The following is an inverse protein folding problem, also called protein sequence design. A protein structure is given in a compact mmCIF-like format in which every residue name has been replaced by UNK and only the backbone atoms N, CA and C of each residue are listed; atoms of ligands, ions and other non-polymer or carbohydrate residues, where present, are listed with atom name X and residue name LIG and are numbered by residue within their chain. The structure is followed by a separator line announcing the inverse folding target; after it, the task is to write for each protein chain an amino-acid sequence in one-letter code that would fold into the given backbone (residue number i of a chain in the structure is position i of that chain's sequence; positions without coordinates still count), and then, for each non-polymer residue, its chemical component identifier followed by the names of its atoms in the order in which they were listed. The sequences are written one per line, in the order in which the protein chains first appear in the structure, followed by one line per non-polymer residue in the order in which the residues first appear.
data_IF_135705790706
#
_entry.id   IF_135705790706
#
_cell.length_a   1.000
_cell.length_b   1.000
_cell.length_c   1.000
_cell.angle_alpha   90.00
_cell.angle_beta   90.00
_cell.angle_gamma   90.00
#
_symmetry.space_group_name_H-M   'P 1'
#
loop_
_entity.id
_entity.type
_entity.pdbx_description
1 polymer ?
#
# COMPACT_ATOMS: atom_id res chain seq x y z
N UNK A 1 -15.64 2.20 9.51
CA UNK A 1 -14.70 1.76 9.49
C UNK A 1 -13.33 2.54 9.48
N UNK A 2 -12.13 2.08 10.04
CA UNK A 2 -10.93 2.57 10.00
C UNK A 2 -10.49 2.91 8.69
N UNK A 3 -10.06 4.16 8.72
CA UNK A 3 -9.47 4.60 7.29
C UNK A 3 -8.15 5.68 7.52
N UNK A 4 -7.32 5.76 6.40
CA UNK A 4 -6.17 6.51 6.68
C UNK A 4 -5.92 7.55 5.58
N UNK A 5 -5.52 8.35 5.01
CA UNK A 5 -4.89 8.79 4.36
C UNK A 5 -3.58 9.67 4.49
N UNK A 6 -3.12 9.64 3.25
CA UNK A 6 -1.80 10.21 3.55
C UNK A 6 -0.83 10.96 1.73
N UNK A 7 -0.74 12.44 2.08
CA UNK A 7 -0.77 12.72 0.84
C UNK A 7 1.17 13.26 0.88
N UNK A 8 1.90 13.08 -0.62
CA UNK A 8 3.47 13.63 -0.40
C UNK A 8 4.30 13.72 -1.21
N UNK A 9 4.91 13.97 -1.96
CA UNK A 9 5.24 14.73 -3.34
C UNK A 9 6.79 14.06 -2.94
N UNK A 10 7.29 13.73 -4.19
CA UNK A 10 8.72 13.02 -4.70
C UNK A 10 9.32 13.75 -5.75
N UNK A 11 10.39 14.58 -5.90
CA UNK A 11 11.41 15.00 -7.04
C UNK A 11 11.42 14.33 -8.29
N UNK A 12 10.24 13.43 -8.86
CA UNK A 12 10.33 12.28 -9.99
C UNK A 12 8.96 12.76 -10.80
N UNK A 13 9.48 12.80 -12.38
CA UNK A 13 8.71 12.75 -13.61
C UNK A 13 7.68 11.66 -13.19
N UNK A 14 6.45 11.92 -13.07
CA UNK A 14 4.81 10.90 -12.97
C UNK A 14 5.32 9.80 -13.45
N UNK A 15 5.57 9.81 -14.83
CA UNK A 15 6.12 8.45 -15.49
C UNK A 15 6.79 7.80 -14.75
N UNK A 16 7.84 8.01 -14.43
CA UNK A 16 8.90 7.54 -13.79
C UNK A 16 8.34 6.99 -12.23
N UNK A 17 7.30 7.31 -11.27
CA UNK A 17 6.75 7.11 -10.28
C UNK A 17 5.77 5.99 -10.62
N UNK A 18 5.42 6.09 -11.54
CA UNK A 18 3.84 5.07 -12.25
C UNK A 18 4.72 4.07 -12.61
N UNK A 19 5.88 3.82 -13.03
CA UNK A 19 6.47 2.73 -13.54
C UNK A 19 6.97 2.13 -12.00
N UNK A 20 7.33 2.80 -11.21
CA UNK A 20 7.49 2.04 -10.18
C UNK A 20 6.69 1.47 -9.07
N UNK A 21 5.34 2.12 -9.20
CA UNK A 21 3.88 2.19 -8.11
C UNK A 21 3.46 0.75 -9.13
N UNK A 22 3.14 0.42 -10.18
CA UNK A 22 2.95 -0.46 -10.88
C UNK A 22 3.57 -2.10 -10.88
N UNK A 23 4.83 -1.72 -10.09
CA UNK A 23 5.77 -2.95 -9.78
C UNK A 23 5.54 -3.76 -8.18
N UNK A 24 4.40 -4.21 -8.62
CA UNK A 24 3.89 -5.29 -7.67
C UNK A 24 5.00 -5.86 -6.45
N UNK A 25 6.02 -6.46 -6.92
CA UNK A 25 7.06 -7.23 -5.92
C UNK A 25 8.12 -5.87 -5.43
N UNK A 26 8.44 -4.74 -6.51
CA UNK A 26 9.09 -3.83 -5.63
C UNK A 26 8.47 -3.01 -4.74
N UNK A 27 7.42 -2.98 -4.84
CA UNK A 27 6.42 -1.91 -4.17
C UNK A 27 6.19 -2.79 -2.90
N UNK A 28 6.08 -4.41 -2.95
CA UNK A 28 5.83 -5.16 -1.77
C UNK A 28 7.06 -5.72 -0.85
N UNK A 29 7.87 -5.01 -1.83
CA UNK A 29 9.58 -5.00 -0.67
C UNK A 29 9.57 -3.92 0.14
N UNK A 30 8.32 -3.08 -0.07
CA UNK A 30 8.67 -2.01 1.00
C UNK A 30 7.04 -1.83 1.83
N UNK A 31 6.55 -2.73 1.98
CA UNK A 31 5.22 -2.93 2.59
C UNK A 31 5.86 -3.31 4.10
N UNK A 32 5.14 -2.57 5.35
CA UNK A 32 6.08 -3.12 6.28
C UNK A 32 5.37 -4.56 6.75
N UNK A 33 6.21 -5.59 6.99
CA UNK A 33 6.08 -7.11 7.58
C UNK A 33 6.05 -8.03 6.24
N UNK A 34 5.96 -7.39 5.26
CA UNK A 34 5.80 -8.44 3.71
C UNK A 34 7.12 -9.12 3.83
N UNK A 35 6.68 -10.54 3.59
CA UNK A 35 8.14 -11.75 3.58
C UNK A 35 8.11 -12.14 1.57
N UNK A 36 7.24 -11.72 0.98
CA UNK A 36 7.09 -12.03 -0.60
C UNK A 36 5.75 -11.41 -1.32
N UNK A 37 5.95 -11.59 -2.78
CA UNK A 37 4.91 -11.23 -3.09
C UNK A 37 4.72 -12.53 -4.29
N UNK A 38 3.41 -13.17 -4.43
CA UNK A 38 3.29 -13.88 -5.58
C UNK A 38 2.92 -13.14 -6.39
N UNK A 39 3.10 -13.20 -7.60
CA UNK A 39 1.95 -12.50 -8.68
C UNK A 39 1.57 -14.01 -9.32
N UNK A 40 0.32 -13.80 -9.71
CA UNK A 40 -0.63 -15.03 -10.09
C UNK A 40 -1.29 -14.46 -11.53
N UNK A 41 -1.57 -13.18 -11.82
CA UNK A 41 -1.41 -12.73 -13.39
C UNK A 41 -1.84 -11.05 -12.93
N UNK A 42 -2.05 -10.58 -14.12
CA UNK A 42 -2.10 -9.00 -14.22
C UNK A 42 -2.40 -8.40 -13.43
N UNK A 43 -3.79 -8.90 -12.59
CA UNK A 43 -4.27 -8.34 -11.60
C UNK A 43 -4.47 -8.89 -10.41
N UNK A 44 -4.24 -9.98 -10.16
CA UNK A 44 -3.96 -11.00 -8.98
C UNK A 44 -2.73 -11.29 -8.59
N UNK A 45 -2.54 -11.07 -7.17
CA UNK A 45 -0.99 -11.02 -5.91
C UNK A 45 -1.50 -12.02 -4.91
N UNK A 46 -0.36 -12.53 -4.08
CA UNK A 46 -0.60 -12.75 -2.94
C UNK A 46 0.59 -12.26 -1.88
N UNK A 47 0.02 -11.72 -1.35
CA UNK A 47 1.09 -10.83 0.16
C UNK A 47 1.68 -11.96 1.07
N UNK A 48 2.28 -12.16 1.10
CA UNK A 48 2.98 -12.64 2.61
C UNK A 48 3.03 -11.80 3.77
N UNK A 49 2.39 -11.17 4.64
CA UNK A 49 2.21 -10.27 5.64
C UNK A 49 2.57 -10.73 6.65
N UNK A 50 3.42 -10.70 7.81
CA UNK A 50 3.79 -10.97 9.14
C UNK A 50 3.40 -9.43 9.64
N UNK A 51 1.92 -10.16 10.29
CA UNK A 51 1.75 -9.06 11.34
C UNK A 51 1.73 -9.50 13.04
N UNK A 52 2.07 -7.97 13.67
CA UNK A 52 1.99 -8.01 15.44
C UNK A 52 0.72 -7.24 15.96
N UNK A 53 0.52 -8.06 16.78
CA UNK A 53 -0.71 -7.65 17.37
C UNK A 53 -0.63 -7.89 18.86
N UNK A 54 -0.05 -7.02 19.58
CA UNK A 54 0.58 -6.83 20.97
C UNK A 54 1.79 -8.36 20.71
N UNK A 55 1.27 -9.21 21.83
CA UNK A 55 2.07 -10.18 22.19
C UNK A 55 2.18 -11.30 21.38
N UNK A 56 0.98 -11.23 20.42
CA UNK A 56 1.07 -11.95 18.95
C UNK A 56 1.73 -11.82 17.76
N UNK A 57 2.08 -12.24 17.08
CA UNK A 57 2.47 -12.36 15.96
C UNK A 57 1.84 -13.45 15.04
N UNK A 58 1.89 -13.42 13.52
CA UNK A 58 1.46 -14.16 12.65
C UNK A 58 1.53 -13.61 11.39
N UNK A 59 1.69 -14.73 10.40
CA UNK A 59 2.00 -14.86 8.72
C UNK A 59 0.68 -14.75 8.05
N UNK A 60 0.28 -13.90 7.47
CA UNK A 60 -1.04 -13.99 6.68
C UNK A 60 -1.04 -13.66 5.63
N UNK A 61 -1.79 -14.52 4.43
CA UNK A 61 -1.96 -14.58 3.53
C UNK A 61 -2.73 -13.61 2.84
N UNK A 62 -2.06 -12.44 2.11
CA UNK A 62 -3.28 -11.18 1.73
C UNK A 62 -3.61 -11.50 -0.36
N UNK A 63 -4.50 -11.71 -0.38
CA UNK A 63 -4.80 -11.86 -1.64
C UNK A 63 -5.50 -10.65 -2.26
N UNK A 64 -3.99 -9.72 -2.88
CA UNK A 64 -4.71 -8.73 -3.52
C UNK A 64 -5.37 -8.97 -4.86
N UNK A 65 -6.41 -7.62 -4.86
CA UNK A 65 -6.74 -8.09 -6.55
C UNK A 65 -6.79 -6.27 -7.31
N UNK A 66 -6.64 -6.38 -8.59
CA UNK A 66 -6.28 -4.54 -8.83
C UNK A 66 -7.57 -4.33 -9.67
N UNK A 67 -8.28 -3.88 -8.62
CA UNK A 67 -9.84 -3.61 -9.62
C UNK A 67 -9.76 -2.40 -10.90
N UNK A 68 -9.06 -1.47 -10.39
CA UNK A 68 -8.85 -0.27 -11.70
C UNK A 68 -7.40 0.01 -12.14
N UNK A 69 -6.92 0.26 -12.83
CA UNK A 69 -5.28 1.41 -12.83
C UNK A 69 -5.75 1.95 -14.49
N UNK A 70 -5.68 3.23 -14.36
CA UNK A 70 -5.20 4.52 -15.00
C UNK A 70 -4.34 4.94 -14.76
N UNK A 71 -3.47 5.08 -15.91
CA UNK A 71 -1.86 5.19 -16.20
C UNK A 71 -1.68 6.89 -16.04
N UNK A 72 -0.99 7.11 -15.02
CA UNK A 72 -0.50 8.54 -14.42
C UNK A 72 -1.89 9.08 -13.20
N UNK A 73 -2.60 8.09 -13.32
CA UNK A 73 -4.06 8.64 -12.52
C UNK A 73 -4.29 8.23 -11.06
N UNK A 74 -4.39 7.03 -11.50
CA UNK A 74 -5.00 5.94 -9.87
C UNK A 74 -4.95 4.42 -10.29
N UNK A 75 -4.52 3.92 -8.88
CA UNK A 75 -4.65 2.69 -8.87
C UNK A 75 -5.79 2.27 -7.70
N UNK A 76 -6.64 1.45 -8.21
CA UNK A 76 -7.50 1.34 -6.96
C UNK A 76 -7.58 -0.48 -6.84
N UNK A 77 -7.42 -1.09 -5.51
CA UNK A 77 -7.21 -2.46 -5.40
C UNK A 77 -7.99 -2.56 -4.11
N UNK A 78 -8.07 -4.23 -4.04
CA UNK A 78 -8.26 -4.91 -2.58
C UNK A 78 -7.91 -6.00 -2.46
N UNK A 79 -7.82 -6.42 -0.90
CA UNK A 79 -7.14 -7.27 -0.53
C UNK A 79 -7.75 -7.95 0.73
N UNK A 80 -7.41 -8.93 0.40
CA UNK A 80 -8.66 -9.85 1.98
C UNK A 80 -7.61 -11.20 2.08
N UNK A 81 -8.21 -11.42 3.58
CA UNK A 81 -7.67 -12.70 4.01
C UNK A 81 -8.65 -12.79 5.67
N UNK A 82 -9.60 -13.68 5.18
CA UNK A 82 -10.44 -14.76 6.05
C UNK A 82 -11.78 -13.55 6.40
N UNK A 83 -11.77 -12.88 7.56
CA UNK A 83 -12.53 -12.02 8.03
C UNK A 83 -12.01 -10.53 7.54
N UNK A 84 -10.55 -10.01 6.96
CA UNK A 84 -10.12 -9.36 7.23
C UNK A 84 -10.11 -8.51 5.34
N UNK A 85 -11.22 -7.34 5.26
CA UNK A 85 -10.94 -6.59 3.84
C UNK A 85 -10.74 -5.41 3.85
N UNK A 86 -9.24 -5.49 3.01
CA UNK A 86 -8.48 -3.93 3.17
C UNK A 86 -9.11 -3.84 1.93
N UNK A 87 -9.15 -2.29 1.08
CA UNK A 87 -8.95 -1.47 -0.34
C UNK A 87 -8.25 -0.24 0.35
N UNK A 88 -7.46 0.21 -0.81
CA UNK A 88 -6.86 1.00 -1.21
C UNK A 88 -7.07 1.50 -2.74
N UNK A 89 -6.69 3.32 -2.72
CA UNK A 89 -6.92 4.36 -3.60
C UNK A 89 -5.65 4.67 -3.43
N UNK A 90 -4.62 4.89 -4.90
CA UNK A 90 -3.56 5.54 -5.26
C UNK A 90 -3.71 6.27 -6.03
N UNK A 91 -4.03 7.86 -5.98
CA UNK A 91 -3.40 8.67 -6.93
C UNK A 91 -2.61 9.34 -6.80
N UNK A 92 -2.34 9.83 -8.51
CA UNK A 92 -1.47 10.54 -8.61
C UNK A 92 -1.20 11.88 -9.25
N UNK A 93 -0.54 12.73 -9.07
CA UNK A 93 -0.80 14.50 -9.47
C UNK A 93 0.34 14.83 -10.59
N UNK A 94 0.55 15.40 -11.31
CA UNK A 94 1.51 15.87 -11.67
C UNK A 94 1.78 17.17 -11.25
N UNK A 95 2.70 17.96 -10.40
CA UNK A 95 2.88 19.11 -9.81
C UNK A 95 3.84 19.67 -10.83
N UNK A 96 4.51 18.92 -11.65
CA UNK A 96 5.95 19.75 -12.17
C UNK A 96 6.39 18.57 -13.55
N UNK A 97 6.93 18.91 -14.26
CA UNK A 97 7.62 18.04 -15.01
C UNK A 97 8.75 17.21 -13.85
N UNK A 98 8.87 17.40 -12.87
CA UNK A 98 10.33 16.68 -12.18
C UNK A 98 9.53 16.57 -10.94
N UNK A 99 8.22 16.53 -10.59
CA UNK A 99 7.57 16.41 -9.08
C UNK A 99 6.10 15.90 -9.35
N UNK A 100 6.57 14.83 -8.57
CA UNK A 100 4.63 14.43 -8.40
C UNK A 100 3.76 14.41 -6.99
N UNK A 101 3.28 14.43 -7.10
CA UNK A 101 2.68 14.16 -5.94
C UNK A 101 1.44 12.72 -5.55
N UNK A 102 1.48 11.99 -4.36
CA UNK A 102 0.70 10.98 -4.26
C UNK A 102 0.14 11.16 -3.13
N UNK A 103 -1.26 10.55 -3.17
CA UNK A 103 -2.48 10.21 -2.69
C UNK A 103 -2.39 8.78 -2.16
N UNK A 104 -2.18 8.28 -0.62
CA UNK A 104 -2.78 6.83 -0.48
C UNK A 104 -3.49 6.84 0.51
N UNK A 105 -4.37 6.57 0.38
CA UNK A 105 -6.27 6.31 0.88
C UNK A 105 -6.32 5.20 1.14
N UNK A 106 -6.57 4.08 2.48
CA UNK A 106 -6.78 2.96 2.46
C UNK A 106 -7.50 2.61 3.70
N UNK A 107 -8.64 1.67 3.62
CA UNK A 107 -9.79 1.46 4.55
C UNK A 107 -9.70 -0.03 4.73
N UNK A 108 -9.50 -0.23 6.15
CA UNK A 108 -9.73 -2.04 6.95
C UNK A 108 -11.23 -2.19 7.64
N UNK A 109 -11.56 -3.25 7.15
CA UNK A 109 -13.05 -3.90 8.08
C UNK A 109 -12.38 -5.23 8.74
N UNK A 110 -12.91 -5.30 9.54
CA UNK A 110 -13.16 -6.79 10.15
C UNK A 110 -14.50 -6.96 9.76
N UNK A 111 -14.60 -8.25 9.33
CA UNK A 111 -16.09 -8.88 9.42
C UNK A 111 -16.30 -9.84 10.51
N UNK A 112 -17.74 -10.26 11.06
CA UNK A 112 -18.04 -11.61 12.13
C UNK A 112 -18.35 -11.13 13.46
N UNK A 113 -17.74 -11.84 14.15
CA UNK A 113 -18.92 -10.91 15.71
C UNK A 113 -17.59 -10.09 16.61
N UNK A 114 -17.03 -9.65 16.14
CA UNK A 114 -15.72 -8.83 16.38
C UNK A 114 -16.02 -7.43 16.84
N UNK A 115 -15.77 -6.90 18.14
CA UNK A 115 -16.43 -5.42 18.18
C UNK A 115 -15.63 -4.17 18.12
N UNK A 116 -16.20 -3.19 18.46
CA UNK A 116 -15.71 -2.21 18.66
C UNK A 116 -13.81 -1.91 19.21
N UNK A 117 -13.40 -2.91 20.16
CA UNK A 117 -12.43 -3.36 20.17
C UNK A 117 -11.05 -3.39 18.98
N UNK A 118 -11.94 -4.16 18.53
CA UNK A 118 -10.81 -4.89 17.05
C UNK A 118 -10.79 -3.66 16.10
N UNK A 119 -11.80 -2.71 16.05
CA UNK A 119 -11.83 -1.75 15.49
C UNK A 119 -10.73 -0.74 15.67
N UNK A 120 -10.78 -0.34 16.92
CA UNK A 120 -9.30 0.41 17.58
C UNK A 120 -8.09 -0.21 16.96
N UNK A 121 -7.74 -1.35 17.75
CA UNK A 121 -6.38 -2.66 16.97
C UNK A 121 -5.91 -1.89 16.20
N UNK A 122 -7.40 -2.22 14.72
CA UNK A 122 -7.34 -2.23 13.31
C UNK A 122 -6.83 -1.00 12.69
N UNK A 123 -7.25 0.06 13.37
CA UNK A 123 -7.64 1.67 13.13
C UNK A 123 -5.73 2.00 13.42
N UNK A 124 -4.76 1.39 14.81
CA UNK A 124 -3.95 1.76 15.26
C UNK A 124 -2.63 1.49 14.40
N UNK A 125 -3.20 -0.25 13.90
CA UNK A 125 -2.10 -1.08 13.05
C UNK A 125 -2.29 -0.48 11.92
N UNK A 126 -3.50 -0.12 11.18
CA UNK A 126 -3.91 0.53 9.82
C UNK A 126 -2.74 1.84 9.36
N UNK A 127 -2.70 2.82 10.57
CA UNK A 127 -2.27 4.27 10.65
C UNK A 127 -0.56 3.70 10.21
N UNK A 128 -0.37 2.79 11.82
CA UNK A 128 1.50 2.48 11.94
C UNK A 128 1.70 1.71 10.37
N UNK A 129 0.93 1.06 9.92
CA UNK A 129 1.42 0.62 8.40
C UNK A 129 1.44 1.20 7.11
N UNK A 130 0.51 2.17 7.02
CA UNK A 130 0.46 3.11 6.19
C UNK A 130 1.31 4.26 6.41
N UNK A 131 1.83 4.70 7.23
CA UNK A 131 2.83 5.90 7.55
C UNK A 131 4.31 4.92 7.19
N UNK A 132 4.44 3.65 7.62
CA UNK A 132 6.23 2.92 7.37
C UNK A 132 5.87 2.83 5.69
N UNK A 133 4.39 2.13 5.41
CA UNK A 133 4.72 1.68 3.66
C UNK A 133 5.15 3.20 3.28
N UNK A 134 4.39 4.24 3.24
CA UNK A 134 4.68 5.69 2.56
C UNK A 134 5.78 5.95 2.69
N UNK A 135 6.60 5.92 3.98
CA UNK A 135 7.78 6.27 4.25
C UNK A 135 8.78 5.72 3.37
N UNK A 136 8.92 4.18 3.25
CA UNK A 136 9.56 3.18 2.25
C UNK A 136 9.45 3.88 0.92
N UNK A 137 8.16 4.25 0.72
CA UNK A 137 7.77 4.35 -0.84
C UNK A 137 8.63 5.43 -1.02
N UNK A 138 7.94 6.41 -0.25
CA UNK A 138 9.31 8.00 -0.31
C UNK A 138 10.69 7.75 -0.58
N UNK A 139 11.22 7.35 0.34
CA UNK A 139 12.93 7.08 0.40
C UNK A 139 13.19 6.35 -0.50
N UNK A 140 12.64 5.47 -1.04
CA UNK A 140 13.08 4.36 -2.17
C UNK A 140 12.83 5.20 -3.60
N UNK A 141 12.10 5.83 -3.95
CA UNK A 141 11.57 7.16 -5.24
C UNK A 141 12.86 8.38 -5.37
N UNK A 142 12.66 8.85 -4.24
CA UNK A 142 14.15 9.58 -3.47
C UNK A 142 15.51 9.11 -4.01
N UNK A 143 15.44 7.83 -3.52
CA UNK A 143 16.92 7.81 -3.66
C UNK A 143 16.98 6.90 -5.14
N UNK A 144 15.98 6.86 -5.57
CA UNK A 144 16.11 6.44 -7.35
C UNK A 144 16.44 8.51 -8.04
N UNK A 145 15.63 8.65 -7.45
CA UNK A 145 15.89 10.66 -8.34
C UNK A 145 17.18 10.75 -8.29
N UNK A 146 17.73 10.28 -6.99
CA UNK A 146 19.64 11.12 -6.71
C UNK A 146 20.26 9.72 -7.36
N UNK A 147 20.28 9.14 -7.70
CA UNK A 147 20.89 8.25 -8.76
C UNK A 147 20.96 8.28 -9.92
N UNK A 148 19.84 8.78 -10.23
CA UNK A 148 19.39 9.03 -11.54
C UNK A 148 21.22 10.16 -12.18
N UNK A 149 21.54 9.97 -13.23
CA UNK A 149 22.87 10.99 -14.09
C UNK A 149 22.11 11.88 -14.74
#
# INVERSE_FOLDING_TARGET
MPKREITFTVKLPIRSVWSFMIDRKEVGCLFPGCKGVTILNDLDSIWMIKMSLGPFSRTIEMHAHTEEMVTNERIVWTATHEHLLTSGIITFRKVSEEETEITYHIEGHVTGHFTFLQDIVIAEKLGEVTRGFMKAIKERLEWTASSEP
#
